data_IF_870320707293
#
_entry.id   IF_870320707293
#
_cell.length_a   1.000
_cell.length_b   1.000
_cell.length_c   1.000
_cell.angle_alpha   90.00
_cell.angle_beta   90.00
_cell.angle_gamma   90.00
#
_symmetry.space_group_name_H-M   'P 1'
#
loop_
_entity.id
_entity.type
_entity.pdbx_description
1 polymer ?
#
# COMPACT_ATOMS: atom_id res chain seq x y z
N UNK A 1 -5.85 -3.03 27.48
CA UNK A 1 -5.47 -2.14 26.18
C UNK A 1 -5.19 -3.31 25.43
N UNK A 2 -5.91 -3.20 24.16
CA UNK A 2 -5.73 -4.24 23.20
C UNK A 2 -4.11 -3.73 22.24
N UNK A 3 -3.13 -4.13 22.75
CA UNK A 3 -2.10 -3.83 21.84
C UNK A 3 -2.22 -5.42 20.67
N UNK A 4 -2.38 -4.66 19.63
CA UNK A 4 -3.10 -6.04 18.53
C UNK A 4 -1.27 -6.28 17.84
N UNK A 5 -1.12 -7.73 18.37
CA UNK A 5 -0.03 -8.04 17.51
C UNK A 5 -0.02 -8.03 16.33
N UNK A 6 0.70 -7.52 15.61
CA UNK A 6 1.06 -7.29 14.21
C UNK A 6 1.32 -8.69 13.82
N UNK A 7 0.09 -8.85 12.93
CA UNK A 7 0.32 -10.19 12.10
C UNK A 7 1.56 -9.79 11.64
N UNK A 8 3.01 -10.83 11.58
CA UNK A 8 3.76 -11.39 11.08
C UNK A 8 4.04 -11.42 9.77
N UNK A 9 3.59 -10.73 8.82
CA UNK A 9 2.60 -10.95 7.60
C UNK A 9 4.12 -10.85 6.67
N UNK A 10 4.27 -12.11 5.98
CA UNK A 10 5.35 -12.05 4.95
C UNK A 10 5.33 -10.66 4.50
N UNK A 11 6.65 -9.90 4.53
CA UNK A 11 6.81 -9.07 3.52
C UNK A 11 7.09 -9.14 2.48
N UNK A 12 6.89 -9.20 1.35
CA UNK A 12 7.05 -9.97 -0.24
C UNK A 12 8.32 -8.76 -0.38
N UNK A 13 9.36 -9.83 -0.61
CA UNK A 13 10.71 -9.28 -1.23
C UNK A 13 10.21 -8.42 -2.16
N UNK A 14 10.78 -7.18 -2.60
CA UNK A 14 10.96 -6.48 -3.62
C UNK A 14 11.04 -6.89 -5.25
N UNK A 15 10.32 -6.82 -6.11
CA UNK A 15 10.32 -7.01 -7.21
C UNK A 15 11.03 -6.26 -8.52
N UNK A 16 11.83 -6.23 -8.95
CA UNK A 16 12.38 -5.67 -10.09
C UNK A 16 12.06 -3.93 -9.45
N UNK A 17 11.20 -3.33 -10.27
CA UNK A 17 11.05 -2.10 -10.13
C UNK A 17 10.28 -1.19 -8.96
N UNK A 18 9.81 -2.25 -7.95
CA UNK A 18 9.25 -1.99 -7.13
C UNK A 18 9.72 -2.11 -5.49
N UNK A 19 11.24 -1.42 -5.92
CA UNK A 19 11.56 -1.30 -4.57
C UNK A 19 11.10 -0.62 -3.42
N UNK A 20 10.65 0.78 -3.93
CA UNK A 20 10.25 2.02 -3.30
C UNK A 20 8.78 2.00 -3.14
N UNK A 21 8.21 2.09 -1.54
CA UNK A 21 6.99 2.36 -1.61
C UNK A 21 6.40 3.90 -2.86
N UNK A 22 6.97 4.65 -2.64
CA UNK A 22 6.71 5.50 -4.04
C UNK A 22 6.34 4.79 -5.36
N UNK A 23 7.23 3.86 -5.99
CA UNK A 23 7.16 3.29 -7.38
C UNK A 23 5.77 2.59 -7.06
N UNK A 24 5.93 1.78 -5.85
CA UNK A 24 4.62 1.11 -6.15
C UNK A 24 2.90 1.93 -5.95
N UNK A 25 2.94 3.50 -5.31
CA UNK A 25 1.83 3.88 -4.96
C UNK A 25 1.47 4.67 -5.98
N UNK A 26 2.63 5.43 -7.19
CA UNK A 26 2.48 6.20 -8.45
C UNK A 26 1.95 5.21 -9.64
N UNK A 27 2.30 3.42 -9.26
CA UNK A 27 1.79 2.35 -9.92
C UNK A 27 0.58 2.28 -10.17
N UNK A 28 -0.06 2.07 -8.77
CA UNK A 28 -1.42 1.46 -8.72
C UNK A 28 -2.25 2.93 -9.11
N UNK A 29 -1.99 3.82 -8.90
CA UNK A 29 -2.60 5.37 -9.24
C UNK A 29 -3.67 5.86 -8.03
N UNK A 30 -4.76 6.28 -8.83
CA UNK A 30 -6.06 6.81 -7.87
C UNK A 30 -5.80 7.46 -6.73
N UNK A 31 -4.89 8.91 -6.91
CA UNK A 31 -4.63 9.45 -6.31
C UNK A 31 -3.91 9.40 -4.90
N UNK A 32 -3.13 7.28 -4.77
CA UNK A 32 -2.24 7.18 -4.11
C UNK A 32 -0.52 7.64 -4.08
N UNK A 33 -0.23 8.45 -5.23
CA UNK A 33 0.87 8.94 -5.40
C UNK A 33 0.93 9.61 -4.52
N UNK A 34 -0.38 10.71 -3.33
CA UNK A 34 0.61 12.00 -3.14
C UNK A 34 0.63 11.45 -1.61
N UNK A 35 0.51 10.04 -1.20
CA UNK A 35 0.53 9.02 -0.30
C UNK A 35 2.08 8.84 0.14
N UNK A 36 3.28 9.36 -1.00
CA UNK A 36 4.10 8.20 -1.54
C UNK A 36 4.94 8.96 -0.18
N UNK A 37 4.90 10.01 0.14
CA UNK A 37 5.63 10.85 1.80
C UNK A 37 5.26 10.26 2.72
N UNK A 38 4.40 9.71 3.01
CA UNK A 38 3.98 9.17 4.10
C UNK A 38 4.52 7.91 4.59
N UNK A 39 4.85 7.24 3.24
CA UNK A 39 5.45 5.67 3.67
C UNK A 39 6.87 6.16 3.72
N UNK A 40 7.09 5.78 4.75
CA UNK A 40 9.14 5.64 4.94
C UNK A 40 9.97 4.95 3.74
N UNK A 41 9.24 3.24 4.24
CA UNK A 41 9.79 1.67 4.13
C UNK A 41 8.96 1.06 3.24
N UNK A 42 9.64 0.25 2.32
CA UNK A 42 8.43 -1.12 1.76
C UNK A 42 8.34 -1.79 3.10
N UNK A 43 8.78 -2.12 3.96
CA UNK A 43 8.36 -2.44 5.36
C UNK A 43 7.08 -2.31 6.06
N UNK A 44 7.39 -0.72 6.27
CA UNK A 44 6.64 0.52 6.58
C UNK A 44 4.78 0.49 5.40
N UNK A 45 4.87 0.27 4.20
CA UNK A 45 3.75 0.18 3.26
C UNK A 45 3.48 -1.58 3.62
N UNK A 46 3.94 -2.37 3.33
CA UNK A 46 3.23 -3.97 3.85
C UNK A 46 2.90 -3.98 5.04
N UNK A 47 3.64 -3.38 5.81
CA UNK A 47 2.90 -3.62 7.75
C UNK A 47 2.16 -2.89 8.31
N UNK A 48 1.65 -1.45 7.05
CA UNK A 48 0.64 -0.86 7.49
C UNK A 48 -0.66 -1.36 7.50
N UNK A 49 -1.57 -0.87 8.51
CA UNK A 49 -3.05 -1.95 8.90
C UNK A 49 -3.94 -0.38 8.16
N UNK A 50 -4.89 -0.76 8.17
CA UNK A 50 -6.52 0.26 7.81
C UNK A 50 -6.38 1.37 8.50
N UNK A 51 -6.04 0.77 10.23
CA UNK A 51 -6.00 1.84 11.31
C UNK A 51 -5.10 2.55 11.84
N UNK A 52 -3.73 2.07 10.85
CA UNK A 52 -2.50 3.01 11.12
C UNK A 52 -2.63 4.04 10.01
N UNK A 53 -2.78 3.56 8.92
CA UNK A 53 -3.28 3.88 7.91
C UNK A 53 -4.35 5.68 7.70
N UNK A 54 -5.06 5.18 8.56
CA UNK A 54 -6.03 6.46 8.99
C UNK A 54 -5.68 7.34 10.14
N UNK A 55 -5.07 6.51 11.16
CA UNK A 55 -4.27 7.49 12.44
C UNK A 55 -3.10 8.32 12.56
N UNK A 56 -2.24 7.91 11.73
CA UNK A 56 -1.08 8.22 11.41
C UNK A 56 -0.46 8.72 10.30
N UNK A 57 -1.44 8.72 9.15
CA UNK A 57 -1.10 9.23 8.02
C UNK A 57 -2.56 9.75 7.25
N UNK A 58 -3.27 9.64 7.77
CA UNK A 58 -4.76 10.32 7.61
C UNK A 58 -5.35 9.93 5.94
N UNK A 59 -4.94 8.67 5.75
CA UNK A 59 -5.30 8.37 4.40
C UNK A 59 -6.94 8.09 4.39
N UNK A 60 -7.37 8.45 2.84
CA UNK A 60 -8.75 8.38 2.92
C UNK A 60 -9.08 7.11 3.14
N UNK A 61 -10.48 6.63 2.99
CA UNK A 61 -10.67 5.03 3.52
C UNK A 61 -10.83 4.25 1.83
N UNK A 62 -11.44 5.48 0.80
CA UNK A 62 -11.02 4.45 -0.83
C UNK A 62 -8.97 4.19 -0.92
N UNK A 63 -8.72 5.14 -0.57
CA UNK A 63 -7.31 4.74 -0.75
C UNK A 63 -6.23 3.78 -0.16
N UNK A 64 -7.01 3.70 1.54
CA UNK A 64 -6.59 2.71 2.14
C UNK A 64 -7.12 1.01 1.89
N UNK A 65 -8.44 1.33 1.51
CA UNK A 65 -8.82 0.13 0.61
C UNK A 65 -8.54 0.13 -0.76
N UNK A 66 -7.88 0.70 -1.32
CA UNK A 66 -6.81 0.28 -2.97
C UNK A 66 -5.69 -0.32 -2.25
N UNK A 67 -4.59 0.17 -1.22
CA UNK A 67 -3.57 -0.05 -1.12
C UNK A 67 -3.35 -1.47 -0.26
N UNK A 68 -4.24 -1.73 0.21
CA UNK A 68 -4.63 -3.25 1.28
C UNK A 68 -5.13 -3.93 -0.38
N UNK A 69 -5.45 -3.47 -1.12
CA UNK A 69 -6.10 -4.62 -2.02
C UNK A 69 -4.80 -4.67 -2.67
N UNK A 70 -4.10 -3.76 -3.27
CA UNK A 70 -2.70 -4.75 -3.95
C UNK A 70 -1.64 -4.96 -3.07
N UNK A 71 -1.46 -4.38 -2.22
CA UNK A 71 -0.72 -5.21 -1.15
C UNK A 71 -0.75 -6.80 -1.21
N UNK A 72 -2.25 -7.02 -0.74
CA UNK A 72 -2.21 -8.48 -1.08
C UNK A 72 -2.40 -9.23 -2.15
N UNK A 73 -2.77 -8.12 -3.25
CA UNK A 73 -2.22 -9.08 -4.97
C UNK A 73 -1.08 -9.34 -5.43
N UNK A 74 0.29 -7.87 -4.70
CA UNK A 74 1.39 -8.34 -4.87
C UNK A 74 2.21 -9.50 -3.62
N UNK A 75 1.13 -9.73 -2.85
CA UNK A 75 1.38 -11.32 -1.90
C UNK A 75 1.47 -12.32 -2.91
N UNK A 76 0.03 -11.91 -3.44
CA UNK A 76 -0.36 -13.16 -4.28
C UNK A 76 1.04 -13.44 -5.62
N UNK A 77 1.62 -12.48 -5.48
CA UNK A 77 2.09 -12.62 -7.12
C UNK A 77 1.68 -12.32 -8.33
N UNK A 78 0.85 -10.71 -7.73
CA UNK A 78 0.51 -9.67 -8.95
C UNK A 78 0.71 -9.11 -8.57
N UNK A 79 1.64 -8.49 -10.19
CA UNK A 79 2.64 -7.33 -10.20
C UNK A 79 1.31 -5.89 -9.85
N UNK A 80 1.87 -4.77 -9.17
CA UNK A 80 1.15 -3.53 -9.61
C UNK A 80 1.61 -3.23 -10.78
N UNK A 81 -0.24 -3.04 -11.46
CA UNK A 81 -0.40 -1.82 -12.65
C UNK A 81 -1.42 -0.80 -12.51
N UNK A 82 -1.27 0.88 -13.31
CA UNK A 82 -2.21 1.52 -13.29
C UNK A 82 -3.47 0.87 -14.11
N UNK A 83 -4.25 1.02 -13.05
CA UNK A 83 -5.52 0.29 -13.60
C UNK A 83 -6.24 1.99 -14.07
N UNK A 84 -6.69 2.48 -15.09
CA UNK A 84 -6.92 3.44 -15.46
C UNK A 84 -8.28 3.48 -14.88
N UNK A 85 -9.15 4.15 -14.38
CA UNK A 85 -10.18 4.61 -14.19
C UNK A 85 -11.49 4.59 -15.56
N UNK A 86 -12.30 3.76 -15.36
CA UNK A 86 -13.13 3.87 -17.16
C UNK A 86 -13.35 4.98 -17.58
N UNK A 87 -12.97 5.61 -18.52
CA UNK A 87 -13.86 6.95 -19.12
C UNK A 87 -15.37 6.60 -19.30
N UNK A 88 -15.74 7.27 -19.01
CA UNK A 88 -17.46 7.57 -19.35
C UNK A 88 -17.19 8.54 -20.71
#
# INVERSE_FOLDING_TARGET
ATEKVGRQIAIPRPRGQFDSPATFLQTIGRGCEKFTDKFRDWDHLFRADSLAMKKDLGIGPKQRKWILMWTNKYRMGIDPYLIEPSKK
#
